data_IF_320988859981
#
_entry.id   IF_320988859981
#
_cell.length_a   1.000
_cell.length_b   1.000
_cell.length_c   1.000
_cell.angle_alpha   90.00
_cell.angle_beta   90.00
_cell.angle_gamma   90.00
#
_symmetry.space_group_name_H-M   'P 1'
#
loop_
_entity.id
_entity.type
_entity.pdbx_description
1 polymer ?
#
# COMPACT_ATOMS: atom_id res chain seq x y z
N UNK A 1 -19.97 10.17 4.86
CA UNK A 1 -18.34 9.43 3.94
C UNK A 1 -18.63 8.43 3.91
N UNK A 2 -17.99 8.48 2.45
CA UNK A 2 -18.04 7.25 1.52
C UNK A 2 -17.60 6.26 2.35
N UNK A 3 -18.32 4.82 2.82
CA UNK A 3 -17.48 3.57 2.97
C UNK A 3 -16.72 3.03 1.81
N UNK A 4 -16.00 2.07 1.68
CA UNK A 4 -14.85 1.33 0.68
C UNK A 4 -14.71 0.11 0.96
N UNK A 5 -15.00 -0.97 -0.16
CA UNK A 5 -15.64 -2.46 0.71
C UNK A 5 -14.02 -3.02 -0.38
N UNK A 6 -13.00 -3.39 0.29
CA UNK A 6 -12.09 -4.18 0.17
C UNK A 6 -11.82 -5.37 0.50
N UNK A 7 -11.92 -6.82 -0.43
CA UNK A 7 -12.07 -7.89 -0.08
C UNK A 7 -12.91 -7.94 1.09
N UNK A 8 -14.22 -7.39 1.10
CA UNK A 8 -15.10 -7.89 2.32
C UNK A 8 -14.66 -6.91 3.52
N UNK A 9 -13.75 -6.62 3.96
CA UNK A 9 -13.19 -5.46 4.90
C UNK A 9 -13.53 -3.64 4.20
N UNK A 10 -14.97 -3.84 5.33
CA UNK A 10 -15.14 -1.97 5.16
C UNK A 10 -14.54 -0.93 5.44
N UNK A 11 -14.14 0.05 4.82
CA UNK A 11 -13.32 1.02 5.43
C UNK A 11 -14.30 2.03 5.53
N UNK A 12 -14.27 3.21 6.60
CA UNK A 12 -14.88 4.16 6.77
C UNK A 12 -16.21 4.12 7.72
N UNK A 13 -16.41 2.74 7.74
CA UNK A 13 -17.80 2.23 8.38
C UNK A 13 -17.51 1.52 9.69
N UNK A 14 -18.34 1.52 11.08
CA UNK A 14 -18.06 0.35 11.90
C UNK A 14 -17.34 0.81 13.18
N UNK A 15 -16.60 -0.51 13.55
CA UNK A 15 -15.25 -0.33 14.28
C UNK A 15 -14.04 0.55 13.34
N UNK A 16 -13.01 0.66 14.31
CA UNK A 16 -11.66 0.94 13.61
C UNK A 16 -11.20 -0.44 13.23
N UNK A 17 -10.28 0.05 12.06
CA UNK A 17 -9.67 -1.17 11.17
C UNK A 17 -8.36 -1.45 12.31
N UNK A 18 -7.92 -2.35 12.73
CA UNK A 18 -6.53 -2.62 13.45
C UNK A 18 -5.50 -2.82 12.35
N UNK A 19 -4.70 -2.52 12.20
CA UNK A 19 -3.49 -2.69 10.94
C UNK A 19 -2.44 -2.95 12.12
N UNK A 20 -1.55 -4.18 11.37
CA UNK A 20 -0.13 -4.81 11.98
C UNK A 20 1.13 -3.89 11.25
N UNK A 21 2.10 -3.53 11.17
CA UNK A 21 3.24 -3.38 10.78
C UNK A 21 4.32 -4.46 10.62
N UNK A 22 4.56 -4.76 9.61
CA UNK A 22 6.04 -5.81 9.86
C UNK A 22 7.27 -5.13 9.38
N UNK A 23 7.87 -4.69 10.29
CA UNK A 23 9.50 -3.89 9.74
C UNK A 23 10.53 -4.67 9.84
N UNK A 24 10.28 -6.33 9.24
CA UNK A 24 11.28 -6.83 9.49
C UNK A 24 12.67 -6.76 7.99
N UNK A 25 13.80 -7.60 8.55
CA UNK A 25 14.51 -6.69 7.51
C UNK A 25 15.12 -7.98 5.99
N UNK A 26 14.64 -9.20 6.43
CA UNK A 26 14.67 -9.94 5.48
C UNK A 26 13.30 -10.94 4.83
N UNK A 27 13.38 -10.91 3.92
CA UNK A 27 12.35 -11.79 3.12
C UNK A 27 11.58 -12.87 4.00
N UNK A 28 12.69 -13.77 4.94
CA UNK A 28 12.53 -14.77 5.35
C UNK A 28 11.59 -14.56 6.95
N UNK A 29 12.15 -13.70 7.43
CA UNK A 29 11.37 -13.09 8.63
C UNK A 29 10.28 -12.38 8.45
N UNK A 30 10.06 -11.60 7.01
CA UNK A 30 9.10 -10.78 6.55
C UNK A 30 7.56 -11.61 6.46
N UNK A 31 8.11 -13.02 5.75
CA UNK A 31 7.17 -13.61 5.03
C UNK A 31 6.31 -14.73 7.10
N UNK A 32 7.56 -15.19 7.86
CA UNK A 32 7.36 -15.61 9.32
C UNK A 32 6.87 -14.47 9.91
N UNK A 33 6.90 -12.97 9.97
CA UNK A 33 5.53 -12.62 10.64
C UNK A 33 4.55 -12.34 10.14
N UNK A 34 4.12 -12.58 8.92
CA UNK A 34 3.32 -12.62 7.72
C UNK A 34 2.07 -13.49 8.36
N UNK A 35 2.62 -15.08 8.41
CA UNK A 35 1.89 -15.67 8.53
C UNK A 35 1.76 -15.84 9.92
N UNK A 36 2.66 -15.63 11.24
CA UNK A 36 1.97 -15.07 12.13
C UNK A 36 0.59 -14.23 12.27
N UNK A 37 0.74 -13.10 11.76
CA UNK A 37 -0.24 -11.81 11.34
C UNK A 37 -1.63 -12.15 10.96
N UNK A 38 -1.29 -13.43 9.66
CA UNK A 38 -2.67 -14.10 9.38
C UNK A 38 -3.59 -14.67 10.42
N UNK A 39 -3.39 -15.02 11.41
CA UNK A 39 -3.83 -16.10 12.44
C UNK A 39 -4.50 -14.91 13.37
N UNK A 40 -4.30 -13.40 13.25
CA UNK A 40 -4.52 -12.80 14.53
C UNK A 40 -6.06 -12.48 13.74
N UNK A 41 -6.90 -11.58 14.71
CA UNK A 41 -7.97 -10.47 14.02
C UNK A 41 -7.95 -9.15 13.57
N UNK A 42 -6.41 -9.21 12.47
CA UNK A 42 -6.24 -7.94 12.46
C UNK A 42 -7.05 -7.41 10.78
N UNK A 43 -7.72 -6.48 10.36
CA UNK A 43 -7.90 -5.96 9.57
C UNK A 43 -6.58 -5.62 8.53
N UNK A 44 -5.48 -5.55 8.51
CA UNK A 44 -4.77 -5.17 7.55
C UNK A 44 -3.35 -5.24 8.03
N UNK A 45 -2.42 -6.17 7.03
CA UNK A 45 -1.06 -5.98 7.73
C UNK A 45 -0.35 -5.18 6.55
N UNK A 46 0.35 -4.31 7.48
CA UNK A 46 1.21 -3.21 6.45
C UNK A 46 2.77 -4.02 6.41
N UNK A 47 3.10 -4.16 5.28
CA UNK A 47 4.62 -4.06 5.17
C UNK A 47 5.24 -3.05 4.94
N UNK A 48 6.17 -2.59 5.37
CA UNK A 48 7.35 -1.58 5.77
C UNK A 48 8.50 -1.42 5.11
N UNK A 49 8.32 -1.36 3.39
CA UNK A 49 9.63 -1.60 2.36
C UNK A 49 10.51 -0.71 2.66
N UNK A 50 10.89 0.08 3.69
CA UNK A 50 12.14 0.84 3.79
C UNK A 50 12.96 -0.27 5.21
N UNK A 51 12.52 -0.62 5.98
CA UNK A 51 13.16 -2.01 6.64
C UNK A 51 13.66 -2.79 5.57
N UNK A 52 13.17 -3.28 4.70
CA UNK A 52 13.72 -4.64 3.82
C UNK A 52 15.12 -4.38 3.37
N UNK A 53 15.75 -5.18 3.77
CA UNK A 53 17.44 -4.62 2.85
C UNK A 53 17.41 -4.63 1.69
N UNK A 54 16.49 -5.87 0.82
CA UNK A 54 16.44 -6.33 -0.05
C UNK A 54 15.79 -4.83 -0.96
N UNK A 55 15.59 -3.71 -0.89
CA UNK A 55 14.59 -2.54 -1.23
C UNK A 55 15.31 -2.14 -2.37
N UNK A 56 16.77 -2.13 -2.88
CA UNK A 56 17.11 -1.52 -3.82
C UNK A 56 16.62 -2.54 -5.30
N UNK A 57 16.14 -3.32 -5.04
CA UNK A 57 15.91 -5.15 -5.71
C UNK A 57 14.53 -4.57 -6.37
N UNK A 58 14.18 -4.32 -7.21
CA UNK A 58 12.67 -4.38 -7.56
C UNK A 58 12.37 -5.61 -7.82
N UNK A 59 13.02 -6.34 -8.38
CA UNK A 59 12.62 -7.80 -8.54
C UNK A 59 12.58 -8.69 -7.12
N UNK A 60 13.43 -7.86 -6.14
CA UNK A 60 13.23 -8.78 -4.58
C UNK A 60 11.82 -8.07 -4.12
N UNK A 61 11.83 -6.62 -4.13
CA UNK A 61 10.11 -6.32 -4.20
C UNK A 61 9.03 -6.88 -4.44
N UNK A 62 8.85 -7.13 -5.75
CA UNK A 62 8.12 -7.47 -6.65
C UNK A 62 7.59 -9.13 -5.95
N UNK A 63 9.13 -10.02 -5.92
CA UNK A 63 8.68 -11.60 -4.91
C UNK A 63 8.35 -11.63 -3.58
N UNK A 64 8.78 -10.33 -2.84
CA UNK A 64 8.16 -10.13 -2.15
C UNK A 64 6.56 -10.45 -1.82
N UNK A 65 6.17 -9.00 -2.21
CA UNK A 65 4.74 -8.24 -2.28
C UNK A 65 3.90 -9.96 -2.75
N UNK A 66 4.12 -10.66 -3.74
CA UNK A 66 3.33 -11.31 -4.65
C UNK A 66 3.67 -12.90 -3.10
N UNK A 67 4.74 -12.58 -2.26
CA UNK A 67 4.78 -13.93 -1.36
C UNK A 67 3.85 -13.75 -0.49
N UNK A 68 4.24 -12.53 -0.34
CA UNK A 68 2.54 -11.63 1.26
C UNK A 68 1.55 -11.78 0.91
N UNK A 69 1.11 -11.48 -0.77
CA UNK A 69 -0.49 -11.67 -0.86
C UNK A 69 -0.82 -13.42 -0.68
N UNK A 70 -0.18 -14.04 -1.09
CA UNK A 70 -0.44 -15.49 -0.82
C UNK A 70 -0.56 -15.96 0.47
N UNK A 71 0.51 -15.44 1.44
CA UNK A 71 0.92 -15.85 2.91
C UNK A 71 -0.47 -14.73 3.71
N UNK A 72 -0.62 -13.91 3.44
CA UNK A 72 -1.81 -13.33 4.30
C UNK A 72 -3.75 -13.25 3.53
N UNK A 73 -3.70 -14.01 2.26
CA UNK A 73 -4.94 -14.13 1.97
C UNK A 73 -6.07 -13.42 1.96
N UNK A 74 -7.02 -13.67 2.98
CA UNK A 74 -7.91 -12.02 2.24
C UNK A 74 -7.64 -11.35 3.47
N UNK A 75 -6.30 -10.89 4.22
CA UNK A 75 -6.02 -9.80 5.10
C UNK A 75 -5.74 -8.54 3.68
N UNK A 76 -6.06 -7.79 4.39
CA UNK A 76 -6.14 -6.64 3.54
C UNK A 76 -4.07 -6.65 3.98
N UNK A 77 -3.78 -6.23 2.32
CA UNK A 77 -1.92 -6.09 2.45
C UNK A 77 -2.08 -4.12 1.44
N UNK A 78 -1.42 -3.75 2.84
CA UNK A 78 -1.11 -2.32 2.40
C UNK A 78 0.38 -2.39 2.26
N UNK A 79 1.23 -1.60 1.36
CA UNK A 79 2.00 -1.59 1.21
C UNK A 79 2.80 0.16 1.43
N UNK A 80 3.61 0.29 2.10
CA UNK A 80 4.27 1.19 2.61
C UNK A 80 5.80 1.59 2.70
N UNK A 81 6.11 2.45 1.84
CA UNK A 81 7.96 2.79 2.05
C UNK A 81 7.77 3.95 2.37
N UNK A 82 8.16 4.69 3.89
CA UNK A 82 8.43 5.36 4.01
C UNK A 82 10.02 6.18 4.54
N UNK A 83 9.87 7.06 3.91
CA UNK A 83 11.39 7.75 3.11
C UNK A 83 11.48 8.30 4.72
N UNK A 84 13.34 8.48 4.30
CA UNK A 84 13.97 9.08 5.67
C UNK A 84 13.12 10.48 5.84
N UNK A 85 13.13 11.21 4.91
CA UNK A 85 11.95 12.65 4.92
C UNK A 85 11.14 12.54 5.91
N UNK A 86 10.31 11.17 5.88
CA UNK A 86 9.39 11.62 6.82
C UNK A 86 9.26 10.14 7.85
N UNK A 87 10.20 10.16 8.30
CA UNK A 87 10.74 9.32 9.75
C UNK A 87 11.03 8.18 9.32
N UNK A 88 10.85 7.37 7.65
CA UNK A 88 11.76 6.18 8.09
C UNK A 88 13.13 5.65 7.55
N UNK A 89 13.21 4.37 7.24
CA UNK A 89 14.90 3.92 7.46
C UNK A 89 15.63 4.52 6.36
N UNK A 90 14.97 4.39 4.93
CA UNK A 90 15.69 4.88 3.97
C UNK A 90 15.54 5.76 2.87
N UNK A 91 16.28 6.51 2.55
CA UNK A 91 16.03 7.58 1.64
C UNK A 91 15.85 6.88 0.12
N UNK A 92 14.85 7.45 -0.42
CA UNK A 92 14.83 7.38 -2.24
C UNK A 92 14.53 9.21 -2.69
N UNK A 93 15.47 9.18 -3.89
CA UNK A 93 14.88 9.84 -4.36
C UNK A 93 13.78 10.03 -5.27
N UNK A 94 13.02 11.26 -5.73
CA UNK A 94 11.58 11.55 -6.32
C UNK A 94 11.99 10.46 -7.40
N UNK A 95 12.18 10.49 -8.57
CA UNK A 95 12.20 9.21 -9.45
C UNK A 95 12.22 8.07 -9.25
N UNK A 96 13.31 7.49 -8.38
CA UNK A 96 12.96 6.25 -7.17
C UNK A 96 11.98 6.13 -6.71
N UNK A 97 11.19 7.01 -5.83
CA UNK A 97 10.13 6.71 -5.27
C UNK A 97 9.02 6.79 -6.15
N UNK A 98 9.14 7.55 -7.83
CA UNK A 98 7.87 7.06 -8.36
C UNK A 98 7.73 5.79 -9.23
N UNK A 99 8.94 5.05 -9.05
CA UNK A 99 9.37 3.44 -10.09
C UNK A 99 9.35 3.07 -9.32
N UNK A 100 9.07 3.11 -7.49
CA UNK A 100 8.61 2.04 -6.66
C UNK A 100 7.28 2.32 -6.49
N UNK A 101 6.36 3.23 -6.22
CA UNK A 101 5.10 3.29 -6.42
C UNK A 101 4.81 2.20 -8.14
N UNK A 102 5.01 2.34 -9.13
CA UNK A 102 4.31 2.02 -10.21
C UNK A 102 4.91 0.31 -10.12
N UNK A 103 6.02 0.28 -9.68
CA UNK A 103 6.75 -1.40 -9.43
C UNK A 103 5.59 -1.92 -8.38
N UNK A 104 4.71 -1.31 -7.58
CA UNK A 104 4.16 -1.83 -6.99
C UNK A 104 2.30 -2.03 -7.55
N UNK A 105 2.23 -0.77 -8.48
CA UNK A 105 0.56 -1.49 -9.25
C UNK A 105 1.13 -2.39 -10.08
N UNK A 106 1.98 -2.46 -10.46
CA UNK A 106 2.65 -3.23 -11.68
C UNK A 106 2.25 -4.90 -11.07
N UNK A 107 2.56 -5.37 -9.45
CA UNK A 107 2.16 -6.69 -9.22
C UNK A 107 0.92 -7.17 -8.91
N UNK A 108 0.22 -5.91 -9.20
CA UNK A 108 -1.12 -6.17 -8.63
C UNK A 108 -1.62 -7.19 -7.53
N UNK A 109 -1.12 -7.06 -6.86
CA UNK A 109 -0.59 -8.15 -5.65
C UNK A 109 -0.87 -7.46 -4.20
N UNK A 110 -0.93 -5.66 -3.57
CA UNK A 110 -1.45 -4.82 -2.94
C UNK A 110 -2.84 -4.33 -2.65
N UNK A 111 -2.94 -4.73 -1.96
CA UNK A 111 -4.90 -4.00 -1.85
C UNK A 111 -4.93 -2.24 -1.47
N UNK A 112 -3.58 -1.76 -0.82
CA UNK A 112 -3.49 -0.40 -0.62
C UNK A 112 -1.87 -0.26 -0.41
N UNK A 113 -2.19 1.18 -1.19
CA UNK A 113 -0.52 1.66 -1.32
C UNK A 113 -0.75 3.09 -0.18
N UNK A 114 0.85 3.15 0.54
CA UNK A 114 0.65 4.61 1.07
C UNK A 114 1.71 5.33 -0.29
N UNK A 115 1.14 6.75 0.02
CA UNK A 115 1.80 7.55 -0.97
C UNK A 115 2.38 8.96 -0.15
N UNK A 116 3.13 9.24 -0.23
CA UNK A 116 3.55 10.20 0.75
C UNK A 116 4.09 11.54 -0.18
N UNK A 117 2.81 12.20 -0.34
CA UNK A 117 2.54 13.26 -0.57
C UNK A 117 3.02 14.68 -1.31
N UNK A 118 4.33 14.76 -0.16
CA UNK A 118 5.23 15.93 -0.17
C UNK A 118 6.16 15.13 -0.96
N UNK A 119 6.69 13.45 -0.70
CA UNK A 119 7.79 13.28 -1.67
C UNK A 119 7.67 12.35 -2.74
N UNK A 120 6.28 12.74 -3.75
CA UNK A 120 5.88 12.44 -4.72
C UNK A 120 5.85 13.61 -5.36
N UNK A 121 5.92 14.79 -4.77
CA UNK A 121 5.75 16.68 -5.22
C UNK A 121 4.59 16.59 -6.09
N UNK A 122 4.55 17.60 -6.93
CA UNK A 122 4.26 18.03 -8.46
C UNK A 122 3.59 17.37 -9.13
N UNK A 123 4.49 16.41 -9.62
CA UNK A 123 4.94 14.95 -10.29
C UNK A 123 3.99 13.74 -10.52
N UNK A 124 3.40 13.71 -8.81
CA UNK A 124 2.09 12.97 -8.34
C UNK A 124 0.61 13.05 -9.20
N UNK A 125 0.13 14.29 -9.68
CA UNK A 125 -1.07 14.15 -10.60
C UNK A 125 -0.68 13.51 -12.32
N UNK A 126 0.43 13.90 -12.48
CA UNK A 126 0.56 13.41 -13.97
C UNK A 126 0.76 11.69 -13.86
N UNK A 127 1.76 11.32 -13.18
CA UNK A 127 2.09 9.94 -12.45
C UNK A 127 0.56 9.09 -12.06
N UNK A 128 0.01 10.11 -11.42
CA UNK A 128 -1.72 9.09 -11.48
C UNK A 128 -2.49 8.80 -12.65
N UNK A 129 -2.45 10.37 -12.77
CA UNK A 129 -2.97 9.77 -14.68
C UNK A 129 -2.54 9.07 -15.18
N UNK A 130 -1.23 8.57 -15.50
CA UNK A 130 -0.64 7.88 -16.35
C UNK A 130 -0.62 6.43 -15.93
N UNK A 131 -1.12 5.90 -14.42
CA UNK A 131 -0.47 4.72 -14.20
C UNK A 131 -2.11 4.10 -13.48
N UNK A 132 -3.17 5.44 -13.48
CA UNK A 132 -4.16 4.82 -12.61
C UNK A 132 -5.27 5.16 -13.70
N UNK A 133 -5.88 4.64 -14.85
CA UNK A 133 -6.74 5.00 -15.85
C UNK A 133 -8.00 4.94 -14.68
N UNK A 134 -9.21 6.09 -15.50
CA UNK A 134 -10.45 6.16 -14.90
C UNK A 134 -11.02 4.88 -15.04
N UNK A 135 -12.01 4.76 -13.61
CA UNK A 135 -12.75 3.49 -13.90
C UNK A 135 -11.27 1.96 -13.13
N UNK A 136 -10.37 2.27 -13.22
CA UNK A 136 -9.58 1.26 -12.39
C UNK A 136 -9.58 1.02 -10.81
N UNK A 137 -8.80 -0.40 -10.76
CA UNK A 137 -9.02 -1.03 -9.18
C UNK A 137 -8.63 0.33 -8.25
N UNK A 138 -7.81 1.22 -8.92
CA UNK A 138 -6.93 1.70 -7.92
C UNK A 138 -7.57 3.29 -7.96
N UNK A 139 -8.46 3.66 -7.57
CA UNK A 139 -9.28 5.17 -7.64
C UNK A 139 -9.41 5.62 -6.29
N UNK A 140 -9.44 6.86 -5.96
CA UNK A 140 -9.01 7.91 -4.91
C UNK A 140 -10.84 8.25 -5.13
N UNK A 141 -11.85 8.41 -4.36
CA UNK A 141 -12.36 9.39 -4.41
C UNK A 141 -12.29 10.65 -4.10
N UNK A 142 -12.78 11.49 -5.13
CA UNK A 142 -12.19 12.58 -4.68
C UNK A 142 -12.14 13.62 -3.12
N UNK A 143 -13.00 13.14 -2.67
CA UNK A 143 -13.80 13.86 -1.35
C UNK A 143 -12.44 13.14 -0.16
N UNK A 144 -11.59 12.42 -0.59
CA UNK A 144 -10.64 12.24 0.53
C UNK A 144 -9.05 13.02 0.52
N UNK A 145 -8.86 13.61 -0.30
CA UNK A 145 -7.54 15.04 -0.60
C UNK A 145 -8.42 15.91 0.14
N UNK A 146 -7.98 16.09 1.87
CA UNK A 146 -8.44 17.44 2.18
C UNK A 146 -6.92 18.26 2.02
N UNK A 147 -6.93 19.82 1.13
CA UNK A 147 -6.37 20.70 0.64
C UNK A 147 -5.29 20.93 1.75
N UNK A 148 -4.47 20.48 1.87
CA UNK A 148 -3.02 20.63 2.33
C UNK A 148 -2.68 21.82 3.41
N UNK A 149 -3.36 22.30 4.53
CA UNK A 149 -3.09 23.65 4.85
C UNK A 149 -1.08 24.21 5.51
N UNK A 150 -0.66 24.76 5.00
CA UNK A 150 0.69 24.86 5.05
C UNK A 150 0.79 24.64 6.61
N UNK A 151 1.75 23.98 6.79
CA UNK A 151 2.96 23.44 8.08
C UNK A 151 2.11 22.05 8.62
N UNK A 152 0.37 21.72 7.96
CA UNK A 152 0.30 20.69 8.47
C UNK A 152 0.65 19.31 7.76
N UNK A 153 1.25 18.41 8.46
CA UNK A 153 1.61 17.10 7.83
C UNK A 153 0.22 16.28 7.91
N UNK A 154 -0.29 16.06 7.12
CA UNK A 154 -1.20 14.62 6.11
C UNK A 154 -1.17 13.55 6.74
N UNK A 155 -1.80 12.72 7.62
CA UNK A 155 -2.21 11.59 7.69
C UNK A 155 -2.12 10.65 6.31
N UNK A 156 -1.55 9.79 6.24
CA UNK A 156 -1.28 8.97 5.22
C UNK A 156 -2.70 8.96 4.15
N UNK A 157 -2.77 9.34 2.93
CA UNK A 157 -3.51 9.59 2.08
C UNK A 157 -3.51 7.80 1.43
N UNK A 158 -4.53 7.16 2.08
CA UNK A 158 -5.03 5.87 1.75
C UNK A 158 -5.69 5.76 0.78
N UNK A 159 -4.62 5.24 -0.85
CA UNK A 159 -5.07 4.62 -1.79
C UNK A 159 -6.06 3.47 -2.10
N UNK A 160 -6.71 3.38 -2.60
CA UNK A 160 -7.93 2.22 -2.44
C UNK A 160 -7.95 1.62 -3.81
N UNK A 161 -8.02 0.09 -4.04
CA UNK A 161 -8.23 -0.79 -4.76
C UNK A 161 -9.54 -1.24 -4.68
N UNK A 162 -10.43 -0.81 -5.56
CA UNK A 162 -11.96 -0.82 -6.34
C UNK A 162 -12.03 -1.59 -7.32
N UNK A 163 -12.48 -3.02 -7.06
CA UNK A 163 -13.56 -3.80 -8.17
C UNK A 163 -14.67 -3.76 -7.92
N UNK A 164 -15.56 -3.20 -8.93
CA UNK A 164 -16.97 -3.21 -8.92
C UNK A 164 -17.42 -5.27 -8.42
N UNK A 165 -17.70 -5.71 -7.86
CA UNK A 165 -18.20 -7.34 -8.05
C UNK A 165 -18.46 -7.56 -9.20
N UNK A 166 -18.67 -8.92 -9.42
CA UNK A 166 -18.22 -9.69 -9.24
C UNK A 166 -16.94 -9.95 -10.60
N UNK A 167 -16.00 -10.84 -10.24
CA UNK A 167 -14.98 -11.45 -11.03
C UNK A 167 -13.97 -11.27 -10.30
N UNK A 168 -14.10 -12.35 -9.00
CA UNK A 168 -13.04 -13.34 -8.49
C UNK A 168 -12.41 -14.50 -9.57
N UNK A 169 -11.61 -14.61 -10.88
CA UNK A 169 -11.48 -15.96 -10.83
C UNK A 169 -10.72 -16.55 -9.92
N UNK A 170 -11.53 -17.94 -9.05
CA UNK A 170 -10.81 -18.63 -8.32
C UNK A 170 -9.58 -18.88 -8.53
N UNK A 171 -8.94 -18.82 -8.07
CA UNK A 171 -7.34 -18.57 -7.59
C UNK A 171 -7.13 -20.00 -7.27
N UNK A 172 -6.51 -21.16 -8.16
CA UNK A 172 -5.97 -22.01 -7.78
C UNK A 172 -5.20 -22.30 -6.60
#
# INVERSE_FOLDING_TARGET
MSCVNIRGCRIGEGRPKVILPIVERTQAAILEKAAQFSTLSADCVEWRVDWFEGFQSPAAIARCVQKLRVVLRDKLLLVTFRTKAEGGEQALSHPEYLAFLSLILDTDCADLLDIEFFTAGSDLPSWWSRHIPPGSRWSVPATILPRPRPGQSLFPAWYRCSRPEPICPSWP
#
